data_IF_602273545677
#
_entry.id   IF_602273545677
#
_cell.length_a   1.000
_cell.length_b   1.000
_cell.length_c   1.000
_cell.angle_alpha   90.00
_cell.angle_beta   90.00
_cell.angle_gamma   90.00
#
_symmetry.space_group_name_H-M   'P 1'
#
loop_
_entity.id
_entity.type
_entity.pdbx_description
1 polymer ?
#
# COMPACT_ATOMS: atom_id res chain seq x y z
N UNK A 1 -5.36 17.18 -14.46
CA UNK A 1 -5.06 17.51 -12.91
C UNK A 1 -5.76 16.52 -11.93
N UNK A 2 -4.98 16.26 -10.44
CA UNK A 2 -5.90 15.87 -9.73
C UNK A 2 -5.09 16.67 -8.61
N UNK A 3 -6.17 17.29 -7.54
CA UNK A 3 -5.88 17.83 -6.29
C UNK A 3 -6.69 17.02 -5.36
N UNK A 4 -5.94 16.35 -4.52
CA UNK A 4 -5.33 15.79 -3.06
C UNK A 4 -6.59 16.20 -1.93
N UNK A 5 -7.34 15.97 -1.39
CA UNK A 5 -7.81 16.63 -0.71
C UNK A 5 -7.46 16.11 0.69
N UNK A 6 -7.06 15.24 0.73
CA UNK A 6 -6.17 14.70 2.16
C UNK A 6 -4.87 14.14 1.93
N UNK A 7 -4.07 14.00 2.64
CA UNK A 7 -2.68 13.16 3.04
C UNK A 7 -2.98 12.59 4.53
N UNK A 8 -2.82 11.07 4.32
CA UNK A 8 -2.43 9.99 5.49
C UNK A 8 -1.36 9.27 5.62
N UNK A 9 -0.70 9.41 7.26
CA UNK A 9 0.25 8.19 6.98
C UNK A 9 -0.59 6.97 7.22
N UNK A 10 0.02 6.23 7.13
CA UNK A 10 0.24 4.54 7.46
C UNK A 10 -0.32 4.14 9.08
N UNK A 11 -0.16 4.81 9.73
CA UNK A 11 -0.62 4.63 11.10
C UNK A 11 -2.11 5.57 11.19
N UNK A 12 -2.17 6.29 10.29
CA UNK A 12 -3.75 6.85 10.75
C UNK A 12 -4.56 5.96 9.56
N UNK A 13 -4.23 6.13 8.06
CA UNK A 13 -4.89 5.49 7.38
C UNK A 13 -5.12 3.42 8.31
N UNK A 14 -4.31 3.06 8.78
CA UNK A 14 -4.67 1.70 9.92
C UNK A 14 -5.98 2.07 10.75
N UNK A 15 -5.57 3.02 11.74
CA UNK A 15 -6.53 3.62 12.44
C UNK A 15 -7.97 3.73 11.98
N UNK A 16 -8.04 4.36 10.97
CA UNK A 16 -9.74 4.48 10.41
C UNK A 16 -10.06 2.84 9.70
N UNK A 17 -9.30 1.90 9.18
CA UNK A 17 -9.36 0.92 8.76
C UNK A 17 -10.26 0.27 9.91
N UNK A 18 -9.32 0.07 11.18
CA UNK A 18 -9.70 -0.57 11.96
C UNK A 18 -10.98 0.04 13.35
N UNK A 19 -11.51 1.57 12.80
CA UNK A 19 -12.45 1.90 13.36
C UNK A 19 -13.35 1.68 12.26
N UNK A 20 -14.98 1.29 12.89
CA UNK A 20 -16.48 1.72 12.18
C UNK A 20 -16.19 2.89 11.99
N UNK A 21 -16.59 3.05 10.44
CA UNK A 21 -17.16 4.01 9.18
C UNK A 21 -17.59 5.03 9.82
N UNK A 22 -17.18 6.04 10.11
CA UNK A 22 -18.19 7.46 10.78
C UNK A 22 -18.73 8.67 9.72
N UNK A 23 -17.50 8.44 8.61
CA UNK A 23 -17.50 9.73 7.55
C UNK A 23 -17.35 8.70 5.90
N UNK A 24 -17.50 10.31 5.61
CA UNK A 24 -17.23 9.71 3.71
C UNK A 24 -15.14 9.21 3.82
N UNK A 25 -15.21 9.35 4.35
CA UNK A 25 -13.51 9.65 4.02
C UNK A 25 -13.28 8.08 4.51
N UNK A 26 -13.57 7.57 5.68
CA UNK A 26 -13.61 6.47 5.80
C UNK A 26 -14.56 5.39 5.50
N UNK A 27 -15.31 5.65 5.08
CA UNK A 27 -16.52 4.91 3.77
C UNK A 27 -15.30 4.24 2.65
N UNK A 28 -14.96 5.43 2.32
CA UNK A 28 -13.86 5.65 0.68
C UNK A 28 -12.93 5.02 1.07
N UNK A 29 -11.90 4.95 2.05
CA UNK A 29 -10.73 4.18 2.70
C UNK A 29 -11.50 2.43 2.76
N UNK A 30 -12.32 2.22 3.32
CA UNK A 30 -12.66 0.52 3.64
C UNK A 30 -13.30 0.36 2.58
N UNK A 31 -13.58 0.94 1.54
CA UNK A 31 -14.27 0.15 -0.22
C UNK A 31 -13.20 0.45 -0.53
N UNK A 32 -11.90 1.02 -0.26
CA UNK A 32 -10.59 0.67 -1.11
C UNK A 32 -10.04 -0.10 -0.43
N UNK A 33 -9.88 -0.50 0.69
CA UNK A 33 -9.77 -2.17 1.24
C UNK A 33 -10.52 -2.78 1.07
N UNK A 34 -11.53 -3.66 0.84
CA UNK A 34 -12.35 -4.40 0.20
C UNK A 34 -11.79 -4.60 -1.17
N UNK A 35 -11.45 -3.81 -1.99
CA UNK A 35 -11.05 -4.04 -3.64
C UNK A 35 -9.60 -4.70 -2.78
N UNK A 36 -8.72 -3.82 -2.20
CA UNK A 36 -7.03 -4.57 -2.27
C UNK A 36 -7.36 -6.23 -1.49
N UNK A 37 -8.24 -6.25 -0.52
CA UNK A 37 -7.79 -7.88 -0.18
C UNK A 37 -8.44 -8.56 -1.16
N UNK A 38 -9.97 -7.67 -2.33
CA UNK A 38 -10.31 -9.01 -3.29
C UNK A 38 -8.64 -8.89 -4.59
N UNK A 39 -8.35 -8.16 -4.65
CA UNK A 39 -6.94 -8.00 -5.42
C UNK A 39 -5.98 -8.83 -4.67
N UNK A 40 -5.60 -9.04 -3.44
CA UNK A 40 -4.58 -9.81 -2.88
C UNK A 40 -5.33 -11.20 -3.06
N UNK A 41 -6.30 -11.85 -2.82
CA UNK A 41 -6.25 -13.16 -3.10
C UNK A 41 -6.20 -13.55 -4.23
N UNK A 42 -6.52 -12.80 -5.12
CA UNK A 42 -7.05 -13.31 -7.18
C UNK A 42 -5.40 -13.23 -7.09
N UNK A 43 -4.28 -12.14 -6.50
CA UNK A 43 -3.04 -12.89 -6.76
C UNK A 43 -2.25 -13.73 -6.15
N UNK A 44 -2.80 -14.32 -5.10
CA UNK A 44 -2.37 -15.67 -4.44
C UNK A 44 -3.16 -17.03 -5.41
N UNK A 45 -4.08 -16.51 -5.44
CA UNK A 45 -4.84 -17.35 -6.63
C UNK A 45 -4.20 -18.21 -8.10
N UNK A 46 -3.39 -17.17 -8.65
CA UNK A 46 -2.86 -16.97 -9.47
C UNK A 46 -0.82 -17.47 -9.10
N UNK A 47 -0.75 -17.88 -7.92
CA UNK A 47 0.23 -18.18 -7.60
C UNK A 47 1.36 -17.42 -7.16
N UNK A 48 1.47 -16.36 -6.99
CA UNK A 48 1.75 -14.98 -6.34
C UNK A 48 2.89 -15.67 -4.69
N UNK A 49 3.67 -15.50 -4.39
CA UNK A 49 4.32 -15.66 -3.18
C UNK A 49 4.17 -14.45 -2.29
N UNK A 50 4.07 -14.58 -0.95
CA UNK A 50 4.40 -13.52 0.16
C UNK A 50 5.57 -13.66 0.78
N UNK A 51 6.71 -12.84 0.62
CA UNK A 51 8.33 -12.68 0.77
C UNK A 51 7.88 -11.70 2.00
N UNK A 52 7.51 -12.44 3.31
CA UNK A 52 7.92 -11.66 4.34
C UNK A 52 9.77 -11.06 4.63
N UNK A 53 10.03 -10.10 4.22
CA UNK A 53 10.95 -9.32 4.31
C UNK A 53 11.39 -8.37 5.28
N UNK A 54 11.87 -8.63 7.21
CA UNK A 54 11.65 -7.34 7.56
C UNK A 54 12.29 -6.27 7.23
N UNK A 55 11.97 -5.01 7.51
CA UNK A 55 12.51 -3.59 7.11
C UNK A 55 12.67 -3.28 8.13
N UNK A 56 14.09 -2.45 8.16
CA UNK A 56 14.37 -1.49 9.44
C UNK A 56 14.52 -0.40 9.00
N UNK A 57 13.43 0.21 9.70
CA UNK A 57 13.70 1.87 9.46
C UNK A 57 14.95 2.13 11.02
N UNK A 58 15.69 3.36 10.24
CA UNK A 58 16.53 3.89 11.25
C UNK A 58 16.39 5.04 11.61
N UNK A 59 16.40 5.49 12.55
CA UNK A 59 15.74 6.76 13.11
C UNK A 59 17.45 7.11 13.59
N UNK A 60 17.26 8.75 12.99
CA UNK A 60 18.62 9.83 13.26
C UNK A 60 18.41 11.16 14.06
N UNK A 61 19.34 11.28 14.49
CA UNK A 61 19.18 12.97 15.18
C UNK A 61 19.58 13.74 14.10
N UNK A 62 19.31 15.32 14.66
CA UNK A 62 19.67 16.44 14.13
C UNK A 62 20.96 16.44 13.38
N UNK A 63 21.98 16.08 14.04
CA UNK A 63 23.38 15.81 12.68
C UNK A 63 23.30 14.39 12.38
N UNK A 64 22.46 13.38 12.15
CA UNK A 64 22.44 12.44 10.97
C UNK A 64 22.51 11.14 11.98
N UNK A 65 23.30 11.18 13.46
CA UNK A 65 23.85 10.11 14.07
C UNK A 65 22.66 9.12 14.34
N UNK A 66 22.23 7.81 14.05
CA UNK A 66 21.63 6.68 14.84
C UNK A 66 21.45 6.85 15.86
N UNK A 67 20.11 6.85 16.43
CA UNK A 67 19.87 6.87 17.77
C UNK A 67 18.50 5.11 18.13
N UNK A 68 17.72 5.32 16.65
CA UNK A 68 17.26 3.95 17.13
C UNK A 68 16.59 3.24 15.65
N UNK A 69 16.70 1.83 15.79
CA UNK A 69 16.20 1.13 14.86
C UNK A 69 14.62 0.78 15.56
N UNK A 70 13.66 0.26 14.39
CA UNK A 70 12.24 0.40 13.90
C UNK A 70 11.95 -0.64 13.28
N UNK A 71 11.15 -1.33 13.55
CA UNK A 71 10.87 -3.07 12.60
C UNK A 71 9.70 -1.87 12.18
N UNK A 72 10.05 -2.24 10.29
CA UNK A 72 8.53 -1.88 9.75
C UNK A 72 7.40 -2.35 9.85
N UNK A 73 6.44 -1.93 10.19
CA UNK A 73 4.99 -3.02 10.39
C UNK A 73 4.48 -3.01 9.11
N UNK A 74 4.02 -4.29 8.94
CA UNK A 74 2.96 -4.21 7.37
C UNK A 74 1.68 -4.86 7.42
N UNK A 75 1.24 -3.78 7.57
CA UNK A 75 -0.36 -3.75 8.66
C UNK A 75 -1.31 -3.07 7.31
N UNK A 76 -2.17 -3.53 7.16
CA UNK A 76 -3.29 -3.78 6.34
C UNK A 76 -3.03 -2.21 5.37
N UNK A 77 -3.03 -1.18 6.25
CA UNK A 77 -2.69 -0.08 5.09
C UNK A 77 -1.63 0.32 4.30
N UNK A 78 -0.81 -0.30 4.61
CA UNK A 78 0.86 -1.00 3.66
C UNK A 78 -0.03 -1.65 2.59
N UNK A 79 -0.58 -2.99 2.97
CA UNK A 79 -0.97 -3.91 2.17
C UNK A 79 -1.98 -3.08 0.42
N UNK A 80 -2.68 -2.50 1.15
CA UNK A 80 -3.60 -1.71 0.70
C UNK A 80 -3.27 -0.71 -0.43
N UNK A 81 -2.20 -0.06 -0.25
CA UNK A 81 -1.14 0.87 -0.91
C UNK A 81 -0.22 -0.64 -2.24
N UNK A 82 0.31 -1.28 -1.49
CA UNK A 82 0.84 -2.21 -2.41
C UNK A 82 0.10 -3.46 -3.24
N UNK A 83 -1.24 -3.66 -3.16
CA UNK A 83 -1.95 -4.07 -4.07
C UNK A 83 -2.28 -3.13 -5.09
N UNK A 84 -2.59 -2.06 -5.01
CA UNK A 84 -3.08 -1.14 -5.70
C UNK A 84 -2.11 -0.44 -6.77
N UNK A 85 -0.75 -0.31 -6.18
CA UNK A 85 0.45 -0.31 -6.96
C UNK A 85 0.97 -1.38 -8.14
N UNK A 86 0.81 -2.55 -7.15
CA UNK A 86 0.45 -4.05 -8.60
C UNK A 86 -0.42 -3.96 -9.30
N UNK A 87 -1.41 -3.65 -9.01
CA UNK A 87 -2.62 -3.60 -9.87
C UNK A 87 -2.14 -2.17 -11.34
N UNK A 88 -1.43 -1.20 -10.97
CA UNK A 88 -0.95 -0.49 -11.43
C UNK A 88 0.00 -0.81 -12.34
N UNK A 89 0.95 -1.46 -12.06
CA UNK A 89 2.46 -1.80 -12.64
C UNK A 89 1.87 -3.19 -14.14
N UNK A 90 0.67 -3.94 -13.30
CA UNK A 90 0.41 -4.98 -14.15
C UNK A 90 -0.52 -4.11 -14.99
N UNK A 91 -1.19 -3.19 -15.10
CA UNK A 91 -2.02 -2.69 -16.09
C UNK A 91 -1.04 -2.04 -17.11
N UNK A 92 0.15 -1.02 -16.61
CA UNK A 92 0.66 -0.81 -17.63
C UNK A 92 1.74 -1.44 -18.55
N UNK A 93 2.60 -2.76 -17.72
CA UNK A 93 3.13 -3.49 -18.55
C UNK A 93 2.48 -4.81 -19.31
N UNK A 94 1.02 -4.45 -19.26
CA UNK A 94 -0.28 -5.50 -20.25
C UNK A 94 0.22 -4.45 -21.33
N UNK A 95 -0.44 -3.06 -20.89
CA UNK A 95 -0.36 -2.03 -22.13
C UNK A 95 0.84 -1.90 -22.71
N UNK A 96 1.62 -1.87 -22.74
CA UNK A 96 3.04 -1.74 -22.91
C UNK A 96 3.63 -2.86 -24.28
N UNK A 97 3.21 -4.23 -23.83
CA UNK A 97 3.29 -5.09 -24.03
C UNK A 97 2.53 -5.40 -25.47
N UNK A 98 0.86 -4.56 -25.46
CA UNK A 98 0.23 -4.81 -26.54
C UNK A 98 0.20 -3.68 -27.59
N UNK A 99 1.00 -3.03 -27.12
CA UNK A 99 1.54 -2.23 -27.94
C UNK A 99 3.01 -2.55 -28.72
N UNK A 100 3.78 -3.52 -28.04
CA UNK A 100 5.03 -3.94 -29.16
C UNK A 100 6.14 -3.06 -28.60
N UNK A 101 5.90 -1.99 -27.25
CA UNK A 101 6.61 -1.41 -26.65
C UNK A 101 8.05 -2.41 -25.73
N UNK A 102 9.27 -2.45 -26.27
CA UNK A 102 10.11 -3.20 -25.40
C UNK A 102 10.05 -2.80 -23.81
N UNK A 103 10.09 -4.07 -22.86
CA UNK A 103 9.40 -4.00 -21.59
C UNK A 103 11.02 -4.52 -21.01
#
# INVERSE_FOLDING_TARGET
>A
VIRSAHRLTYKQAFAILKSSARDELSERLNTAWKLAELLRRKRFEHGSLDLDMPEVKVVVDKKGKPIRFERVENDESHQLIEEFMLAANEAVARELKNRGIPT
#
